data_IF_390426253073
#
_entry.id   IF_390426253073
#
_cell.length_a   1.000
_cell.length_b   1.000
_cell.length_c   1.000
_cell.angle_alpha   90.00
_cell.angle_beta   90.00
_cell.angle_gamma   90.00
#
_symmetry.space_group_name_H-M   'P 1'
#
loop_
_entity.id
_entity.type
_entity.pdbx_description
1 polymer ?
#
# COMPACT_ATOMS: atom_id res chain seq x y z
N UNK A 1 -20.15 -10.20 17.37
CA UNK A 1 -18.93 -9.56 16.21
C UNK A 1 -19.27 -8.03 16.43
N UNK A 2 -20.66 -7.52 15.83
CA UNK A 2 -21.22 -6.14 16.33
C UNK A 2 -20.93 -5.76 17.55
N UNK A 3 -20.81 -6.39 18.76
CA UNK A 3 -20.77 -5.98 19.65
C UNK A 3 -19.17 -5.18 20.73
N UNK A 4 -18.38 -6.93 19.64
CA UNK A 4 -16.94 -6.66 20.11
C UNK A 4 -16.69 -5.54 19.22
N UNK A 5 -17.43 -5.07 18.47
CA UNK A 5 -16.54 -3.89 17.25
C UNK A 5 -16.84 -2.83 18.13
N UNK A 6 -17.93 -2.76 18.76
CA UNK A 6 -18.35 -1.32 19.45
C UNK A 6 -17.42 -0.86 20.08
N UNK A 7 -16.79 -2.18 21.37
CA UNK A 7 -15.73 -1.84 22.38
C UNK A 7 -14.62 -1.28 21.42
N UNK A 8 -14.25 -0.88 20.07
CA UNK A 8 -13.06 -0.31 19.92
C UNK A 8 -13.60 0.63 19.17
N UNK A 9 -14.75 1.17 18.86
CA UNK A 9 -15.42 2.09 18.32
C UNK A 9 -15.14 3.79 18.80
N UNK A 10 -14.01 4.16 19.42
CA UNK A 10 -14.07 4.92 20.16
C UNK A 10 -13.65 6.06 19.26
N UNK A 11 -15.24 7.20 19.02
CA UNK A 11 -15.08 8.25 18.60
C UNK A 11 -14.44 9.39 19.03
N UNK A 12 -13.29 10.47 17.82
CA UNK A 12 -12.64 11.64 17.99
C UNK A 12 -12.78 12.71 16.98
N UNK A 13 -12.50 13.85 17.38
CA UNK A 13 -12.08 14.95 15.99
C UNK A 13 -11.42 14.18 15.40
N UNK A 14 -11.81 14.35 13.62
CA UNK A 14 -11.19 13.76 12.55
C UNK A 14 -9.80 14.67 13.09
N UNK A 15 -8.93 13.92 13.19
CA UNK A 15 -7.20 14.69 12.67
C UNK A 15 -7.01 15.54 11.30
N UNK A 16 -6.23 16.58 11.79
CA UNK A 16 -6.67 17.02 10.29
C UNK A 16 -4.85 17.08 9.52
N UNK A 17 -4.96 16.76 8.19
CA UNK A 17 -3.93 16.93 7.77
C UNK A 17 -2.88 18.06 8.04
N UNK A 18 -1.48 18.13 7.86
CA UNK A 18 -0.63 18.92 8.61
C UNK A 18 -0.49 18.95 9.32
N UNK A 19 -1.86 18.78 10.51
CA UNK A 19 -1.81 19.08 11.94
C UNK A 19 -0.58 18.62 12.66
N UNK A 20 -0.66 19.15 13.95
CA UNK A 20 0.39 18.16 14.69
C UNK A 20 0.50 17.07 15.36
N UNK A 21 -0.63 16.52 15.05
CA UNK A 21 -1.03 14.84 15.27
C UNK A 21 -0.63 14.44 13.81
N UNK A 22 -0.73 14.24 12.54
CA UNK A 22 -0.38 14.36 11.76
C UNK A 22 1.72 14.16 11.46
N UNK A 23 2.15 15.49 11.58
CA UNK A 23 3.16 15.41 11.82
C UNK A 23 4.69 14.69 12.52
N UNK A 24 3.82 14.54 13.90
CA UNK A 24 4.91 14.07 15.33
C UNK A 24 4.46 12.53 14.40
N UNK A 25 3.16 11.86 13.66
CA UNK A 25 2.68 10.44 13.30
C UNK A 25 4.05 10.55 12.68
N UNK A 26 4.33 11.15 11.24
CA UNK A 26 5.30 11.30 9.97
C UNK A 26 6.94 10.87 11.17
N UNK A 27 7.29 11.90 12.08
CA UNK A 27 8.31 12.55 12.50
C UNK A 27 8.99 10.56 13.20
N UNK A 28 8.17 10.53 13.74
CA UNK A 28 7.84 8.78 14.98
C UNK A 28 7.64 8.50 14.15
N UNK A 29 7.00 8.04 13.20
CA UNK A 29 6.63 6.63 12.58
C UNK A 29 7.65 6.10 11.44
N UNK A 30 8.14 6.93 10.48
CA UNK A 30 9.24 6.97 10.14
C UNK A 30 10.65 6.81 10.29
N UNK A 31 10.99 7.49 11.76
CA UNK A 31 12.09 7.32 12.64
C UNK A 31 12.76 5.75 12.55
N UNK A 32 10.93 5.32 13.43
CA UNK A 32 10.71 3.49 14.14
C UNK A 32 11.40 2.88 12.86
N UNK A 33 10.61 3.22 11.38
CA UNK A 33 10.39 1.87 10.80
C UNK A 33 11.82 2.36 9.89
N UNK A 34 12.52 3.05 10.31
CA UNK A 34 14.18 3.09 9.26
C UNK A 34 15.20 2.69 10.61
N UNK A 35 15.00 3.18 11.73
CA UNK A 35 15.65 2.36 12.99
C UNK A 35 15.42 0.86 12.72
N UNK A 36 14.48 0.08 12.54
CA UNK A 36 13.72 -1.06 13.07
C UNK A 36 14.67 -1.73 11.93
N UNK A 37 13.88 -1.80 10.63
CA UNK A 37 14.46 -1.93 9.24
C UNK A 37 16.00 -2.05 9.00
N UNK A 38 16.73 -0.74 9.56
CA UNK A 38 18.06 -0.96 9.44
C UNK A 38 18.76 -1.98 10.53
N UNK A 39 18.22 -1.75 11.96
CA UNK A 39 18.76 -2.64 12.93
C UNK A 39 18.25 -4.41 12.33
N UNK A 40 17.74 -4.57 11.67
CA UNK A 40 17.05 -5.88 11.34
C UNK A 40 17.64 -6.58 9.85
N UNK A 41 18.74 -5.38 9.24
CA UNK A 41 19.13 -5.68 7.72
C UNK A 41 20.03 -6.98 7.92
N UNK A 42 21.07 -7.44 9.19
CA UNK A 42 21.69 -8.46 9.11
C UNK A 42 20.83 -10.07 9.58
N UNK A 43 19.68 -9.95 9.87
CA UNK A 43 19.25 -10.76 10.28
C UNK A 43 19.08 -12.10 8.85
N UNK A 44 19.20 -14.05 9.56
CA UNK A 44 19.34 -14.63 8.50
C UNK A 44 18.12 -14.90 7.56
N UNK A 45 18.45 -15.28 6.62
CA UNK A 45 17.58 -15.68 5.63
C UNK A 45 16.13 -16.32 5.86
N UNK A 46 15.80 -17.25 6.71
CA UNK A 46 15.20 -17.86 6.63
C UNK A 46 14.15 -16.54 7.90
N UNK A 47 14.58 -16.04 9.05
CA UNK A 47 14.03 -15.08 9.80
C UNK A 47 13.40 -14.07 8.56
N UNK A 48 14.46 -13.33 7.58
CA UNK A 48 13.78 -11.95 6.70
C UNK A 48 12.89 -13.34 6.40
N UNK A 49 12.95 -13.82 5.24
CA UNK A 49 11.32 -14.77 4.73
C UNK A 49 10.03 -15.13 5.36
N UNK A 50 10.38 -15.56 6.24
CA UNK A 50 8.84 -15.61 7.62
C UNK A 50 8.55 -14.20 8.69
N UNK A 51 9.98 -12.95 8.17
CA UNK A 51 9.57 -12.01 8.71
C UNK A 51 8.40 -11.02 7.87
N UNK A 52 9.10 -11.27 6.56
CA UNK A 52 7.66 -10.64 5.30
C UNK A 52 6.19 -11.44 5.40
N UNK A 53 6.26 -12.86 5.36
CA UNK A 53 5.48 -13.78 6.13
C UNK A 53 4.64 -13.19 7.29
N UNK A 54 5.15 -13.07 8.30
CA UNK A 54 4.69 -12.37 9.77
C UNK A 54 3.84 -11.21 9.56
N UNK A 55 4.68 -10.18 8.86
CA UNK A 55 3.88 -8.75 8.23
C UNK A 55 2.83 -9.01 7.26
N UNK A 56 2.64 -9.14 6.75
CA UNK A 56 1.69 -9.95 5.50
C UNK A 56 0.50 -10.44 6.38
N UNK A 57 0.85 -11.71 6.65
CA UNK A 57 -0.21 -11.91 8.37
C UNK A 57 -1.00 -10.74 9.04
N UNK A 58 -0.36 -9.77 9.63
CA UNK A 58 -0.48 -8.40 10.65
C UNK A 58 -1.20 -7.83 9.86
N UNK A 59 -0.70 -7.33 8.17
CA UNK A 59 -1.79 -6.67 7.21
C UNK A 59 -2.91 -7.23 7.06
N UNK A 60 -3.13 -8.85 6.80
CA UNK A 60 -4.21 -9.35 6.71
C UNK A 60 -5.18 -9.29 7.82
N UNK A 61 -5.17 -9.56 9.06
CA UNK A 61 -5.30 -9.14 10.35
C UNK A 61 -5.85 -7.98 10.03
N UNK A 62 -5.31 -6.95 9.92
CA UNK A 62 -5.86 -5.11 9.78
C UNK A 62 -7.28 -4.89 9.00
N UNK A 63 -6.83 -5.96 7.75
CA UNK A 63 -7.35 -5.84 6.58
C UNK A 63 -8.92 -6.41 7.31
N UNK A 64 -8.92 -7.73 7.35
CA UNK A 64 -10.30 -8.17 8.37
C UNK A 64 -10.72 -7.30 8.97
N UNK A 65 -10.08 -6.58 10.45
CA UNK A 65 -10.72 -6.08 11.25
C UNK A 65 -11.22 -4.87 10.33
N UNK A 66 -10.78 -4.16 9.59
CA UNK A 66 -11.02 -3.02 8.92
C UNK A 66 -12.34 -3.10 7.61
N UNK A 67 -12.17 -4.41 7.42
CA UNK A 67 -13.97 -5.12 6.62
C UNK A 67 -15.19 -5.25 7.81
N UNK A 68 -14.60 -5.79 8.57
CA UNK A 68 -15.50 -5.89 9.48
C UNK A 68 -16.43 -5.11 10.68
N UNK A 69 -15.26 -3.93 10.27
CA UNK A 69 -15.67 -2.59 11.49
C UNK A 69 -16.33 -2.16 10.25
N UNK A 70 -16.08 -1.28 9.17
CA UNK A 70 -17.11 -0.81 8.14
C UNK A 70 -18.54 -1.35 7.88
N UNK A 71 -18.69 -2.88 7.75
CA UNK A 71 -19.53 -3.36 7.17
C UNK A 71 -20.51 -3.43 8.82
N UNK A 72 -20.12 -3.92 9.84
CA UNK A 72 -20.93 -4.16 11.25
C UNK A 72 -21.35 -2.45 11.65
N UNK A 73 -20.48 -1.27 11.95
CA UNK A 73 -20.63 -0.31 12.13
C UNK A 73 -20.71 0.73 11.24
N UNK A 74 -20.59 0.71 10.50
CA UNK A 74 -20.43 2.33 9.37
C UNK A 74 -21.32 1.77 7.81
N UNK A 75 -21.48 0.78 7.59
CA UNK A 75 -22.22 0.42 6.39
C UNK A 75 -23.47 -0.15 6.43
N UNK A 76 -24.07 0.04 7.75
CA UNK A 76 -25.46 -0.84 7.82
C UNK A 76 -25.89 -2.36 7.48
N UNK A 77 -24.76 -3.00 7.42
CA UNK A 77 -24.43 -4.64 6.90
C UNK A 77 -24.38 -4.79 5.52
N UNK A 78 -24.46 -3.46 4.78
CA UNK A 78 -24.37 -3.38 3.43
C UNK A 78 -22.56 -3.30 2.90
N UNK A 79 -22.30 -4.13 1.97
CA UNK A 79 -20.97 -4.32 1.67
C UNK A 79 -20.22 -2.62 0.59
N UNK A 80 -19.43 -1.97 1.43
CA UNK A 80 -19.04 -0.86 0.58
C UNK A 80 -18.19 -0.88 0.01
N UNK A 81 -18.01 -1.43 -1.59
CA UNK A 81 -16.77 -2.02 -2.69
C UNK A 81 -15.95 -1.01 -2.76
N UNK A 82 -15.99 0.50 -2.34
CA UNK A 82 -15.14 0.99 -2.43
C UNK A 82 -13.63 0.53 -1.57
N UNK A 83 -14.00 -0.46 -0.67
CA UNK A 83 -12.78 -0.73 0.47
C UNK A 83 -12.59 -1.87 -0.11
N UNK A 84 -12.78 -2.70 -0.78
CA UNK A 84 -12.37 -3.66 -1.47
C UNK A 84 -10.80 -3.51 -1.17
N UNK A 85 -10.25 -4.65 -0.85
CA UNK A 85 -9.02 -4.59 -0.45
C UNK A 85 -7.54 -4.93 -1.89
N UNK A 86 -8.07 -4.01 -2.95
CA UNK A 86 -7.11 -4.43 -4.22
C UNK A 86 -6.78 -3.12 -4.69
N UNK A 87 -6.06 -2.18 -4.07
CA UNK A 87 -5.28 -1.43 -3.81
C UNK A 87 -3.61 -1.55 -4.35
N UNK A 88 -2.76 -0.74 -4.95
CA UNK A 88 -1.56 -1.03 -4.81
C UNK A 88 -1.02 -1.64 -3.53
N UNK A 89 -1.41 -0.41 -2.49
CA UNK A 89 -0.76 -0.60 -1.09
C UNK A 89 -1.42 -1.90 -0.72
N UNK A 90 -2.48 -2.70 -1.12
CA UNK A 90 -3.01 -4.01 -0.09
C UNK A 90 -2.20 -5.12 -0.81
N UNK A 91 -1.36 -4.88 -2.25
CA UNK A 91 -0.39 -6.11 -3.03
C UNK A 91 0.63 -6.90 -1.98
N UNK A 92 1.14 -5.74 -0.84
CA UNK A 92 1.97 -6.07 0.16
C UNK A 92 1.73 -7.69 1.00
N UNK A 93 -0.07 -7.71 1.14
CA UNK A 93 -0.52 -8.08 2.09
C UNK A 93 -0.79 -9.85 1.42
N UNK A 94 -0.64 -10.01 0.11
CA UNK A 94 -0.91 -11.00 -0.98
C UNK A 94 0.64 -11.41 -1.23
N UNK A 95 1.23 -10.82 -1.58
CA UNK A 95 2.65 -11.10 -2.02
C UNK A 95 3.57 -12.06 -0.78
N UNK A 96 3.72 -11.11 0.11
CA UNK A 96 4.23 -11.68 1.31
C UNK A 96 4.10 -13.43 2.09
N UNK A 97 2.69 -13.67 2.20
CA UNK A 97 2.11 -14.46 2.54
C UNK A 97 2.42 -15.71 1.45
N UNK A 98 2.74 -15.18 0.22
CA UNK A 98 3.39 -16.30 -1.03
C UNK A 98 5.29 -16.69 0.05
N UNK A 99 5.68 -15.70 0.24
CA UNK A 99 7.44 -16.22 0.40
C UNK A 99 7.88 -17.37 1.00
N UNK A 100 7.11 -17.87 2.15
CA UNK A 100 7.97 -19.01 2.63
C UNK A 100 7.76 -20.48 1.59
N UNK A 101 6.74 -20.37 0.64
CA UNK A 101 6.00 -21.15 -0.58
C UNK A 101 6.94 -21.21 -2.05
N UNK A 102 7.85 -19.66 -1.99
CA UNK A 102 8.63 -19.64 -3.34
C UNK A 102 10.09 -19.95 -3.38
N UNK A 103 10.22 -19.97 -4.38
CA UNK A 103 12.21 -20.69 -4.58
C UNK A 103 12.34 -19.11 -4.51
N UNK A 104 13.70 -18.60 -4.48
CA UNK A 104 14.64 -17.50 -4.62
C UNK A 104 14.51 -16.85 -5.40
N UNK A 105 14.29 -17.73 -7.06
CA UNK A 105 14.27 -16.86 -8.10
C UNK A 105 13.08 -16.48 -8.68
N UNK A 106 11.99 -16.99 -7.96
CA UNK A 106 10.58 -15.94 -7.91
C UNK A 106 10.30 -14.85 -6.86
N UNK A 107 11.56 -15.37 -5.84
CA UNK A 107 11.16 -14.23 -4.86
C UNK A 107 11.94 -12.60 -5.09
N UNK A 108 13.07 -12.60 -5.79
CA UNK A 108 13.71 -11.35 -6.35
C UNK A 108 12.39 -10.74 -7.31
N UNK A 109 12.22 -10.67 -8.33
CA UNK A 109 10.86 -9.82 -8.73
C UNK A 109 9.91 -9.39 -7.85
N UNK A 110 9.34 -10.04 -6.95
CA UNK A 110 8.42 -9.64 -5.74
C UNK A 110 9.09 -8.77 -4.42
N UNK A 111 10.00 -9.42 -4.45
CA UNK A 111 11.24 -8.38 -3.44
C UNK A 111 11.02 -7.01 -4.07
N UNK A 112 12.14 -6.67 -5.35
CA UNK A 112 11.95 -5.93 -5.98
C UNK A 112 10.75 -4.76 -6.42
N UNK A 113 9.44 -5.52 -6.38
CA UNK A 113 8.36 -4.83 -6.83
C UNK A 113 8.08 -4.38 -5.31
N UNK A 114 8.01 -5.42 -4.30
CA UNK A 114 8.01 -4.63 -2.66
C UNK A 114 8.47 -3.20 -2.68
N UNK A 115 9.77 -3.46 -2.94
CA UNK A 115 11.08 -2.63 -2.31
C UNK A 115 10.37 -1.03 -3.14
N UNK A 116 10.00 -1.06 -4.35
CA UNK A 116 9.97 -0.13 -5.15
C UNK A 116 8.35 0.48 -4.81
N UNK A 117 7.17 -0.20 -5.05
CA UNK A 117 6.06 0.16 -5.30
C UNK A 117 5.61 0.16 -4.19
N UNK A 118 5.54 -0.58 -3.15
CA UNK A 118 5.18 -0.65 -1.84
C UNK A 118 5.94 0.67 -1.00
N UNK A 119 7.03 0.83 -1.22
CA UNK A 119 7.11 2.85 -0.96
C UNK A 119 6.43 3.82 -1.30
N UNK A 120 6.47 3.90 -2.97
CA UNK A 120 5.79 4.97 -3.23
C UNK A 120 4.70 5.03 -2.66
N UNK A 121 3.39 3.85 -2.73
CA UNK A 121 2.58 3.73 -1.95
C UNK A 121 2.26 4.30 -0.50
N UNK A 122 3.14 4.10 0.31
CA UNK A 122 3.26 4.11 1.38
C UNK A 122 4.00 5.65 1.76
N UNK A 123 4.75 6.43 0.58
CA UNK A 123 5.09 7.66 1.25
C UNK A 123 3.43 8.68 0.28
N UNK A 124 3.37 7.95 -0.93
CA UNK A 124 2.33 8.92 -0.89
C UNK A 124 1.13 8.88 -0.19
N UNK A 125 0.49 7.94 0.35
CA UNK A 125 -0.73 7.77 1.68
C UNK A 125 -0.37 8.76 2.70
N UNK A 126 1.07 8.85 3.51
CA UNK A 126 1.61 9.32 4.24
C UNK A 126 1.86 11.28 3.78
N UNK A 127 2.08 11.41 2.97
CA UNK A 127 1.87 12.91 2.53
C UNK A 127 0.57 13.11 1.96
N UNK A 128 -0.53 12.66 1.54
CA UNK A 128 -1.53 12.83 1.52
C UNK A 128 -2.52 12.26 2.18
N UNK A 129 -2.64 12.15 3.95
CA UNK A 129 -3.29 11.55 4.59
C UNK A 129 -4.95 11.59 4.50
N UNK A 130 -5.53 12.32 3.98
CA UNK A 130 -7.30 12.45 3.97
C UNK A 130 -7.60 11.41 4.00
N UNK A 131 -7.60 9.76 3.28
CA UNK A 131 -7.98 8.70 3.37
C UNK A 131 -7.49 7.92 4.87
N UNK A 132 -6.51 8.48 5.60
CA UNK A 132 -5.96 8.47 6.51
C UNK A 132 -6.32 8.67 7.97
N UNK A 133 -7.26 9.56 8.01
CA UNK A 133 -7.60 10.36 8.93
C UNK A 133 -9.26 10.11 9.06
N UNK A 134 -9.26 9.32 10.45
CA UNK A 134 -10.88 9.28 10.19
C UNK A 134 -11.69 9.58 11.98
N UNK A 135 -12.87 9.30 12.40
CA UNK A 135 -13.38 9.70 13.07
C UNK A 135 -13.28 9.21 14.39
N UNK A 136 -12.87 7.49 13.47
CA UNK A 136 -12.90 6.56 14.84
C UNK A 136 -11.01 6.42 15.32
N UNK A 137 -10.54 6.63 16.63
CA UNK A 137 -9.67 6.22 16.83
C UNK A 137 -8.85 4.94 16.08
N UNK A 138 -9.15 3.68 15.91
CA UNK A 138 -8.82 2.69 15.63
C UNK A 138 -9.08 2.53 14.33
N UNK A 139 -9.50 3.61 13.69
CA UNK A 139 -9.22 3.23 12.23
C UNK A 139 -8.60 4.10 11.26
N UNK A 140 -7.76 5.31 12.24
CA UNK A 140 -6.98 6.08 12.32
C UNK A 140 -5.46 5.78 12.71
N UNK A 141 -5.42 4.64 13.43
CA UNK A 141 -4.51 3.83 13.64
C UNK A 141 -4.37 2.71 13.02
N UNK A 142 -5.24 1.74 12.59
CA UNK A 142 -5.17 1.10 11.45
C UNK A 142 -4.75 1.81 10.46
N UNK A 143 -5.09 2.51 9.76
CA UNK A 143 -4.45 3.72 8.12
C UNK A 143 -3.03 3.63 8.35
N UNK A 144 -2.43 4.00 9.56
CA UNK A 144 -1.56 5.24 9.76
C UNK A 144 -0.47 3.62 10.42
N UNK A 145 -0.38 2.24 10.82
CA UNK A 145 -0.23 1.46 10.98
C UNK A 145 0.22 0.80 9.61
N UNK A 146 -0.61 0.32 8.36
CA UNK A 146 -0.96 -0.32 7.69
C UNK A 146 0.48 0.28 6.99
N UNK A 147 0.38 1.79 6.52
CA UNK A 147 1.23 2.43 5.66
C UNK A 147 2.91 2.47 6.72
N UNK A 148 2.79 2.34 7.64
CA UNK A 148 4.35 2.34 8.49
C UNK A 148 4.26 0.93 7.93
N UNK A 149 3.95 -0.31 8.46
CA UNK A 149 4.01 -1.42 7.22
C UNK A 149 4.72 -1.68 6.11
N UNK A 150 3.74 -0.81 5.34
CA UNK A 150 4.70 -0.59 4.08
C UNK A 150 6.22 -0.32 3.73
N UNK A 151 6.15 0.99 4.64
CA UNK A 151 7.33 1.50 4.63
C UNK A 151 8.41 0.90 5.00
N UNK A 152 7.96 -0.15 6.08
CA UNK A 152 8.83 -0.69 6.93
C UNK A 152 9.12 -1.68 6.18
N UNK A 153 8.76 -2.86 5.37
CA UNK A 153 8.80 -3.69 4.46
C UNK A 153 9.74 -3.47 3.44
N UNK A 154 9.20 -2.50 2.51
CA UNK A 154 10.38 -1.88 1.36
C UNK A 154 11.88 -1.32 2.12
N UNK A 155 11.97 -0.58 3.44
CA UNK A 155 13.02 -0.22 3.87
C UNK A 155 14.03 -1.53 4.55
N UNK A 156 12.96 -2.49 4.77
CA UNK A 156 13.82 -3.50 5.20
C UNK A 156 14.37 -4.63 4.06
N UNK A 157 13.49 -4.45 2.98
CA UNK A 157 13.73 -5.42 1.59
C UNK A 157 15.24 -4.83 1.25
N UNK A 158 15.38 -3.28 1.47
CA UNK A 158 16.54 -2.26 0.46
C UNK A 158 17.62 -2.73 1.24
N UNK A 159 17.18 -2.19 2.91
CA UNK A 159 18.62 -2.80 3.43
C UNK A 159 18.97 -4.30 4.12
N UNK A 160 18.14 -5.13 3.52
CA UNK A 160 18.76 -6.59 3.28
C UNK A 160 19.37 -6.81 2.00
N UNK A 161 19.47 -6.11 1.14
CA UNK A 161 20.12 -6.15 -0.02
C UNK A 161 19.08 -7.39 -1.03
N UNK A 162 17.74 -7.33 -0.94
CA UNK A 162 17.21 -8.26 -1.14
C UNK A 162 16.36 -8.27 -2.54
N UNK A 163 16.71 -6.89 -2.84
CA UNK A 163 15.37 -6.72 -4.34
C UNK A 163 16.80 -6.49 -5.23
N UNK A 164 16.39 -6.83 -6.55
CA UNK A 164 17.55 -6.89 -7.60
C UNK A 164 17.41 -4.91 -7.91
N UNK A 165 18.65 -4.17 -7.76
CA UNK A 165 18.39 -2.70 -8.04
C UNK A 165 19.54 -2.76 -9.56
N UNK A 166 19.46 -3.42 -10.33
CA UNK A 166 19.64 -3.26 -11.90
C UNK A 166 18.22 -2.59 -12.46
N UNK A 167 18.79 -2.30 -13.13
CA UNK A 167 17.90 -1.98 -14.55
C UNK A 167 17.01 -3.23 -14.93
N UNK A 168 17.66 -4.33 -15.28
CA UNK A 168 17.11 -5.73 -15.44
C UNK A 168 15.86 -5.97 -14.31
N UNK A 169 16.70 -5.83 -12.90
CA UNK A 169 15.52 -5.92 -11.63
C UNK A 169 13.96 -5.34 -11.78
N UNK A 170 13.99 -4.05 -12.50
CA UNK A 170 13.00 -3.31 -12.02
C UNK A 170 12.01 -3.68 -13.34
N UNK A 171 12.67 -3.95 -14.67
CA UNK A 171 11.94 -4.40 -15.68
C UNK A 171 11.40 -5.71 -15.44
N UNK A 172 11.92 -6.56 -14.56
CA UNK A 172 11.18 -7.89 -14.37
C UNK A 172 10.17 -7.49 -12.96
N UNK A 173 9.80 -6.09 -12.94
CA UNK A 173 8.82 -5.87 -11.70
C UNK A 173 7.23 -5.30 -12.98
N UNK A 174 7.53 -4.83 -13.85
CA UNK A 174 6.82 -4.45 -14.91
C UNK A 174 5.83 -5.70 -15.54
N UNK A 175 5.72 -6.82 -15.79
CA UNK A 175 5.13 -8.14 -15.80
C UNK A 175 4.28 -7.89 -14.66
N UNK A 176 4.77 -7.92 -13.36
CA UNK A 176 3.74 -7.76 -12.22
C UNK A 176 2.88 -6.97 -12.09
N UNK A 177 2.99 -5.67 -12.32
CA UNK A 177 2.40 -4.30 -12.24
C UNK A 177 1.35 -4.43 -13.20
N UNK A 178 1.10 -4.73 -14.29
CA UNK A 178 0.72 -4.56 -15.74
C UNK A 178 -0.68 -6.05 -14.97
N UNK A 179 0.38 -6.97 -14.87
CA UNK A 179 -0.93 -8.28 -14.34
C UNK A 179 -2.24 -7.55 -13.40
N UNK A 180 -1.53 -7.20 -11.83
CA UNK A 180 -2.58 -6.51 -11.13
C UNK A 180 -3.52 -5.29 -11.29
N UNK A 181 -2.90 -4.29 -12.24
CA UNK A 181 -3.17 -3.38 -13.15
C UNK A 181 -4.54 -3.69 -13.71
N UNK A 182 -3.78 -5.12 -14.71
CA UNK A 182 -4.91 -5.44 -15.55
C UNK A 182 -6.28 -6.66 -14.64
N UNK A 183 -5.78 -7.08 -13.40
CA UNK A 183 -6.86 -7.61 -12.71
C UNK A 183 -7.66 -6.70 -12.12
N UNK A 184 -7.24 -5.76 -11.43
CA UNK A 184 -7.80 -4.37 -11.07
C UNK A 184 -9.37 -3.55 -12.15
N UNK A 185 -8.73 -3.47 -13.30
CA UNK A 185 -9.55 -3.04 -14.65
C UNK A 185 -10.72 -3.85 -14.67
N UNK A 186 -9.94 -5.61 -14.78
CA UNK A 186 -11.59 -6.46 -14.93
C UNK A 186 -12.33 -5.98 -13.76
N UNK A 187 -11.63 -6.18 -12.16
CA UNK A 187 -12.62 -5.80 -11.54
C UNK A 187 -13.68 -4.67 -11.47
N UNK A 188 -13.12 -3.62 -11.78
CA UNK A 188 -13.74 -2.29 -11.98
C UNK A 188 -14.84 -2.50 -13.18
N UNK A 189 -14.66 -3.24 -14.14
CA UNK A 189 -15.84 -3.56 -14.91
C UNK A 189 -16.65 -4.58 -14.61
N UNK A 190 -16.05 -5.42 -14.04
CA UNK A 190 -16.68 -6.54 -14.02
C UNK A 190 -17.90 -6.70 -13.12
N UNK A 191 -17.51 -5.85 -11.70
CA UNK A 191 -18.09 -5.45 -10.69
C UNK A 191 -18.86 -3.90 -10.21
N UNK A 192 -18.75 -3.25 -11.19
CA UNK A 192 -19.02 -1.82 -11.35
C UNK A 192 -20.37 -1.45 -10.91
N UNK A 193 -21.46 -2.38 -11.14
CA UNK A 193 -23.23 -2.45 -11.07
C UNK A 193 -23.17 -2.69 -9.37
N UNK A 194 -22.35 -3.37 -8.43
CA UNK A 194 -22.57 -3.45 -7.30
C UNK A 194 -21.98 -2.67 -6.29
N UNK A 195 -21.80 -1.29 -6.61
CA UNK A 195 -20.67 -0.33 -5.63
C UNK A 195 -20.12 0.66 -6.57
N UNK A 196 -19.24 1.73 -5.67
CA UNK A 196 -18.00 2.48 -6.61
C UNK A 196 -17.12 1.33 -5.98
N UNK A 197 -16.67 0.70 -7.49
CA UNK A 197 -15.13 0.01 -7.64
C UNK A 197 -14.17 0.66 -7.83
N UNK A 198 -13.45 1.28 -7.14
CA UNK A 198 -12.69 2.10 -8.11
C UNK A 198 -10.81 1.65 -7.57
N UNK A 199 -10.39 0.24 -8.31
CA UNK A 199 -9.36 -0.42 -8.07
C UNK A 199 -8.27 0.57 -8.71
N UNK A 200 -6.99 0.48 -7.82
CA UNK A 200 -5.92 1.23 -8.61
C UNK A 200 -6.24 2.72 -8.77
N UNK A 201 -7.27 3.09 -8.54
CA UNK A 201 -7.66 4.34 -8.96
C UNK A 201 -8.04 4.65 -10.70
N UNK A 202 -8.28 3.32 -11.25
CA UNK A 202 -8.33 3.28 -12.79
C UNK A 202 -9.80 3.07 -12.87
N UNK A 203 -10.27 2.89 -12.41
CA UNK A 203 -12.03 2.80 -12.86
C UNK A 203 -11.97 3.62 -14.00
N UNK A 204 -12.97 3.07 -14.87
CA UNK A 204 -13.60 3.96 -16.41
C UNK A 204 -14.75 4.38 -16.32
N UNK A 205 -15.39 3.94 -14.71
CA UNK A 205 -16.44 4.75 -14.34
C UNK A 205 -16.71 5.99 -12.98
N UNK A 206 -15.36 5.47 -12.26
CA UNK A 206 -15.61 6.94 -11.63
C UNK A 206 -14.34 8.02 -11.97
N UNK A 207 -14.31 9.08 -11.01
CA UNK A 207 -13.44 9.72 -11.13
C UNK A 207 -12.26 9.38 -10.22
N UNK A 208 -11.01 10.17 -9.85
CA UNK A 208 -9.39 9.97 -9.14
C UNK A 208 -10.48 10.32 -8.24
N UNK A 209 -10.00 9.99 -7.28
CA UNK A 209 -9.52 10.58 -5.79
C UNK A 209 -8.33 11.10 -5.31
N UNK A 210 -7.44 10.31 -6.33
CA UNK A 210 -6.01 10.94 -6.29
C UNK A 210 -5.57 12.27 -6.46
N UNK A 211 -4.51 13.16 -5.39
CA UNK A 211 -4.63 14.40 -5.64
C UNK A 211 -3.69 15.03 -7.52
N UNK A 212 -4.51 15.51 -8.19
CA UNK A 212 -3.93 16.46 -9.29
C UNK A 212 -4.33 15.58 -10.35
N UNK A 213 -5.23 14.05 -10.09
CA UNK A 213 -5.09 13.69 -11.58
C UNK A 213 -6.78 13.73 -11.92
N UNK A 214 -7.84 14.14 -10.49
CA UNK A 214 -9.11 14.43 -10.75
C UNK A 214 -8.87 15.85 -11.60
N UNK A 215 -8.13 16.93 -11.56
CA UNK A 215 -7.89 17.88 -12.55
C UNK A 215 -7.63 17.20 -14.22
N UNK A 216 -7.28 16.01 -13.95
CA UNK A 216 -6.95 15.77 -15.72
C UNK A 216 -8.36 15.47 -16.63
N UNK A 217 -8.73 14.92 -15.87
CA UNK A 217 -10.31 14.67 -16.11
C UNK A 217 -11.29 15.12 -16.76
N UNK A 218 -11.18 16.70 -16.86
CA UNK A 218 -11.77 17.73 -17.87
C UNK A 218 -11.28 17.92 -18.98
N UNK A 219 -9.61 17.62 -19.33
CA UNK A 219 -8.94 18.16 -20.24
C UNK A 219 -8.85 16.66 -20.98
N UNK A 220 -8.38 15.75 -20.69
CA UNK A 220 -7.88 14.33 -21.08
C UNK A 220 -9.55 13.11 -21.53
N UNK A 221 -10.81 13.82 -20.61
CA UNK A 221 -11.20 12.22 -20.20
C UNK A 221 -10.78 11.37 -19.37
N UNK A 222 -11.39 10.26 -18.81
CA UNK A 222 -11.04 9.17 -18.04
C UNK A 222 -10.18 8.40 -18.06
N UNK A 223 -10.16 7.60 -19.42
CA UNK A 223 -9.00 6.75 -20.11
C UNK A 223 -7.17 7.34 -20.02
N UNK A 224 -7.42 8.39 -20.42
CA UNK A 224 -6.41 9.21 -21.02
C UNK A 224 -6.31 9.52 -19.26
N UNK A 225 -6.31 10.07 -18.45
CA UNK A 225 -6.43 10.14 -17.37
C UNK A 225 -5.79 8.78 -16.56
N UNK A 226 -6.54 8.13 -16.75
CA UNK A 226 -6.13 6.95 -16.29
C UNK A 226 -4.22 5.95 -16.88
N UNK A 227 -4.20 6.31 -18.02
CA UNK A 227 -2.82 6.09 -18.57
C UNK A 227 -1.77 6.52 -17.99
N UNK A 228 -2.11 8.36 -17.72
CA UNK A 228 -1.46 8.96 -17.19
C UNK A 228 -0.99 8.65 -15.95
N UNK A 229 -1.71 8.42 -14.80
CA UNK A 229 -1.84 7.97 -13.54
C UNK A 229 -0.99 6.55 -13.31
N UNK A 230 -1.29 5.35 -14.44
CA UNK A 230 -0.15 4.26 -14.20
C UNK A 230 1.29 4.53 -15.05
N UNK A 231 1.33 5.46 -15.92
CA UNK A 231 2.84 5.95 -16.11
C UNK A 231 3.49 6.86 -14.89
N UNK A 232 2.51 7.54 -14.27
CA UNK A 232 3.45 7.89 -13.19
C UNK A 232 3.65 7.48 -11.64
N UNK A 233 2.71 6.11 -11.61
CA UNK A 233 3.05 5.09 -10.88
C UNK A 233 4.52 4.06 -11.50
N UNK A 234 4.64 4.27 -12.20
CA UNK A 234 6.19 3.26 -13.14
C UNK A 234 6.82 4.56 -12.72
N UNK A 235 6.67 5.78 -13.17
CA UNK A 235 7.73 7.11 -13.09
C UNK A 235 8.58 6.95 -12.27
N UNK A 236 7.55 7.06 -11.12
CA UNK A 236 8.05 7.16 -9.32
C UNK A 236 8.22 5.57 -8.57
N UNK A 237 8.12 5.09 -9.11
CA UNK A 237 8.64 3.51 -8.26
C UNK A 237 10.22 3.07 -9.55
N UNK A 238 10.40 3.45 -10.51
CA UNK A 238 11.51 3.82 -11.49
C UNK A 238 12.06 4.93 -10.67
N UNK A 239 12.35 6.15 -10.12
CA UNK A 239 12.78 7.26 -9.44
C UNK A 239 13.06 6.15 -7.79
N UNK A 240 12.04 5.49 -6.74
CA UNK A 240 12.21 5.13 -5.82
C UNK A 240 13.18 3.84 -6.29
N UNK A 241 13.38 3.45 -7.31
CA UNK A 241 14.55 2.24 -7.59
C UNK A 241 16.04 2.41 -7.84
N UNK A 242 15.96 3.73 -8.40
CA UNK A 242 17.40 4.67 -8.70
C UNK A 242 18.00 4.75 -7.53
N UNK A 243 17.35 5.63 -6.35
CA UNK A 243 17.62 5.73 -4.87
C UNK A 243 18.33 4.45 -4.14
N UNK A 244 17.56 3.37 -4.37
CA UNK A 244 17.48 1.95 -3.93
C UNK A 244 19.40 1.92 -4.09
N UNK A 245 19.33 1.89 -5.58
CA UNK A 245 20.48 1.66 -6.63
C UNK A 245 22.12 2.55 -5.77
N UNK A 246 21.60 3.69 -5.18
CA UNK A 246 22.56 4.54 -5.42
C UNK A 246 22.75 4.39 -3.66
N UNK A 247 21.82 4.07 -2.89
CA UNK A 247 21.87 4.04 -1.26
C UNK A 247 22.59 2.65 -1.13
N UNK A 248 22.38 1.52 -2.11
CA UNK A 248 22.88 0.35 -1.45
C UNK A 248 24.41 0.37 -1.93
N UNK A 249 24.54 1.43 -2.75
CA UNK A 249 26.63 1.37 -3.44
C UNK A 249 27.06 1.96 -1.64
N UNK A 250 26.26 2.66 -1.14
CA UNK A 250 27.00 3.30 -0.11
C UNK A 250 26.65 2.54 1.57
N UNK A 251 25.61 1.51 1.52
CA UNK A 251 25.87 0.57 2.33
C UNK A 251 26.60 0.20 2.08
#
# INVERSE_FOLDING_TARGET
MQQFLRYTAWEMEKPKPFGLFHVLMLLVGISVCIGIAYRLRHVTKKQYVYGIFGISLVLLILELYKQLFHYYLLDAQQYDWWIFPFQLCSLPMYIGILFPFLKDQWRIPLETFLMDFSLLGAIMALLFPDDLMHRYVMLTAHAFLWHFLLLFLSLWIGFHKQGDTTTKGFLQTLPLFFMFAGIATFLNIAFHTLGELNMFYISPYYESTQPFFDLLTPIFGISMRNLIYLFCILLGAWLIHLIWRTLQKLL
#
